data_IF_898855787668
#
_entry.id   IF_898855787668
#
_cell.length_a   1.000
_cell.length_b   1.000
_cell.length_c   1.000
_cell.angle_alpha   90.00
_cell.angle_beta   90.00
_cell.angle_gamma   90.00
#
_symmetry.space_group_name_H-M   'P 1'
#
loop_
_entity.id
_entity.type
_entity.pdbx_description
1 polymer ?
#
# COMPACT_ATOMS: atom_id res chain seq x y z
N UNK A 1 12.59 -3.44 -28.80
CA UNK A 1 12.11 -2.42 -28.46
C UNK A 1 10.76 -1.86 -29.18
N UNK A 2 9.69 -1.23 -28.93
CA UNK A 2 8.48 -0.82 -29.29
C UNK A 2 8.58 0.50 -30.59
N UNK A 3 8.07 0.06 -31.91
CA UNK A 3 8.46 1.28 -32.58
C UNK A 3 8.14 2.87 -32.55
N UNK A 4 6.87 2.86 -30.98
CA UNK A 4 6.71 4.23 -30.94
C UNK A 4 6.10 4.00 -29.20
N UNK A 5 6.59 4.65 -28.45
CA UNK A 5 6.63 4.84 -27.24
C UNK A 5 5.12 5.25 -26.83
N UNK A 6 4.75 4.27 -25.80
CA UNK A 6 3.37 4.24 -24.90
C UNK A 6 2.91 5.30 -24.76
N UNK A 7 1.69 5.93 -25.11
CA UNK A 7 0.90 7.39 -24.55
C UNK A 7 1.42 8.00 -23.34
N UNK A 8 1.61 6.79 -22.21
CA UNK A 8 1.74 7.52 -21.15
C UNK A 8 3.13 7.81 -21.03
N UNK A 9 4.29 7.72 -21.22
CA UNK A 9 4.99 7.87 -21.75
C UNK A 9 5.54 9.21 -22.47
N UNK A 10 4.71 9.59 -23.23
CA UNK A 10 4.62 11.18 -23.86
C UNK A 10 4.74 12.19 -22.79
N UNK A 11 3.19 11.76 -22.11
CA UNK A 11 2.69 12.81 -20.95
C UNK A 11 3.31 12.76 -20.15
N UNK A 12 4.39 11.49 -19.35
CA UNK A 12 5.65 12.17 -18.62
C UNK A 12 6.88 12.64 -19.42
N UNK A 13 7.09 12.79 -20.59
CA UNK A 13 8.58 12.96 -21.02
C UNK A 13 7.67 14.96 -21.30
N UNK A 14 6.34 15.09 -21.79
CA UNK A 14 5.87 16.37 -21.62
C UNK A 14 5.79 17.30 -20.36
N UNK A 15 5.24 16.72 -19.48
CA UNK A 15 5.16 17.43 -18.23
C UNK A 15 6.12 17.42 -17.24
N UNK A 16 7.44 16.24 -17.25
CA UNK A 16 8.69 16.18 -15.93
C UNK A 16 9.59 15.94 -16.53
N UNK A 17 9.81 16.38 -18.26
CA UNK A 17 11.44 16.75 -18.59
C UNK A 17 11.97 17.97 -18.05
N UNK A 18 13.25 17.54 -17.80
CA UNK A 18 13.98 18.55 -16.93
C UNK A 18 13.63 18.86 -15.77
N UNK A 19 12.46 18.32 -15.45
CA UNK A 19 12.31 18.17 -14.01
C UNK A 19 13.01 18.01 -12.39
N UNK A 20 12.82 18.65 -11.35
CA UNK A 20 13.81 18.87 -10.15
C UNK A 20 12.72 17.25 -9.19
N UNK A 21 12.98 16.80 -8.70
CA UNK A 21 12.52 15.87 -7.27
C UNK A 21 12.51 16.65 -5.88
N UNK A 22 11.51 17.56 -5.76
CA UNK A 22 12.01 18.41 -4.59
C UNK A 22 11.28 18.05 -3.10
N UNK A 23 10.76 16.54 -3.43
CA UNK A 23 10.39 15.58 -2.61
C UNK A 23 10.03 14.41 -2.76
N UNK A 24 10.05 13.45 -1.88
CA UNK A 24 9.30 11.66 -1.95
C UNK A 24 8.68 11.78 -0.62
N UNK A 25 7.44 10.75 -0.64
CA UNK A 25 6.72 10.31 0.00
C UNK A 25 6.53 9.20 0.26
N UNK A 26 6.18 8.09 1.30
CA UNK A 26 5.63 6.94 1.44
C UNK A 26 4.24 7.41 1.69
N UNK A 27 3.02 7.21 1.82
CA UNK A 27 1.82 7.09 2.21
C UNK A 27 1.35 6.10 3.17
N UNK A 28 1.68 6.44 4.51
CA UNK A 28 1.14 5.60 5.79
C UNK A 28 2.29 4.49 5.13
N UNK A 29 2.10 3.40 5.86
CA UNK A 29 3.11 1.79 5.48
C UNK A 29 2.25 1.45 4.50
N UNK A 30 1.19 1.89 3.32
CA UNK A 30 0.91 1.50 2.05
C UNK A 30 1.85 1.42 1.27
N UNK A 31 1.84 0.63 0.44
CA UNK A 31 3.34 0.55 -0.86
C UNK A 31 2.51 1.62 -2.18
N UNK A 32 2.50 2.71 -1.48
CA UNK A 32 2.30 4.19 -2.72
C UNK A 32 3.30 5.10 -1.98
N UNK A 33 4.03 5.35 -3.26
CA UNK A 33 4.99 6.08 -2.74
C UNK A 33 4.66 7.25 -4.25
N UNK A 34 5.38 8.60 -3.36
CA UNK A 34 4.11 9.96 -3.90
C UNK A 34 6.23 10.76 -4.63
N UNK A 35 6.18 11.27 -5.98
CA UNK A 35 7.39 12.09 -6.41
C UNK A 35 6.91 13.34 -6.50
N UNK A 36 7.50 14.47 -5.70
CA UNK A 36 6.90 15.76 -6.11
C UNK A 36 7.84 16.18 -6.95
N UNK A 37 7.58 16.35 -8.21
CA UNK A 37 8.68 16.94 -9.63
C UNK A 37 8.32 18.15 -9.86
N UNK A 38 9.29 19.22 -9.51
CA UNK A 38 8.72 20.73 -9.79
C UNK A 38 9.10 20.68 -11.35
N UNK A 39 8.34 21.41 -12.38
CA UNK A 39 8.96 21.25 -13.80
C UNK A 39 8.61 22.78 -14.35
N UNK A 40 8.44 22.87 -15.65
CA UNK A 40 7.60 24.26 -16.44
C UNK A 40 7.21 23.43 -17.39
N UNK A 41 5.83 24.15 -17.18
CA UNK A 41 5.00 23.99 -18.23
C UNK A 41 5.65 24.53 -19.34
N UNK A 42 4.52 24.57 -20.98
CA UNK A 42 4.60 24.95 -22.19
C UNK A 42 4.83 26.14 -22.03
N UNK A 43 4.37 27.25 -21.64
CA UNK A 43 4.15 28.57 -21.34
C UNK A 43 5.14 29.28 -20.43
N UNK A 44 5.84 28.07 -19.57
CA UNK A 44 7.48 28.72 -18.94
C UNK A 44 6.58 28.73 -17.12
N UNK A 45 5.64 27.87 -16.92
CA UNK A 45 5.58 28.27 -15.68
C UNK A 45 5.80 26.95 -14.91
N UNK A 46 6.38 27.73 -13.63
CA UNK A 46 6.83 26.33 -12.76
C UNK A 46 5.81 25.84 -12.05
N UNK A 47 5.62 24.68 -11.57
CA UNK A 47 4.24 24.00 -11.05
C UNK A 47 5.10 22.54 -10.88
N UNK A 48 4.17 22.32 -9.71
CA UNK A 48 4.55 20.81 -8.96
C UNK A 48 3.69 19.83 -9.76
N UNK A 49 3.83 18.43 -10.14
CA UNK A 49 3.17 17.47 -10.61
C UNK A 49 3.78 16.38 -9.46
N UNK A 50 2.50 15.58 -9.32
CA UNK A 50 3.13 14.09 -7.97
C UNK A 50 3.36 13.21 -9.10
N UNK A 51 4.36 12.50 -9.27
CA UNK A 51 4.21 11.11 -9.53
C UNK A 51 3.98 9.99 -8.40
N UNK A 52 2.82 9.32 -8.59
CA UNK A 52 2.34 8.45 -7.64
C UNK A 52 2.51 7.06 -8.31
N UNK A 53 3.34 6.26 -7.45
CA UNK A 53 3.91 4.74 -7.65
C UNK A 53 2.96 3.84 -6.59
N UNK A 54 1.94 3.54 -7.21
CA UNK A 54 1.49 2.07 -6.67
C UNK A 54 1.59 0.86 -6.46
N UNK A 55 2.32 0.37 -5.87
CA UNK A 55 2.77 -1.25 -5.97
C UNK A 55 2.15 -2.30 -5.41
N UNK A 56 1.02 -2.77 -6.05
CA UNK A 56 -0.41 -3.71 -5.39
C UNK A 56 -0.32 -4.85 -6.36
N UNK A 57 1.06 -5.14 -6.67
CA UNK A 57 1.01 -6.61 -7.53
C UNK A 57 0.23 -6.47 -8.94
N UNK A 58 -0.60 -7.28 -9.40
CA UNK A 58 -1.86 -7.11 -10.23
C UNK A 58 -2.39 -5.50 -10.51
N UNK A 59 -2.57 -5.18 -9.85
CA UNK A 59 -3.13 -3.99 -9.41
C UNK A 59 -2.20 -2.71 -9.46
N UNK A 60 -1.29 -2.71 -9.59
CA UNK A 60 0.11 -2.26 -9.55
C UNK A 60 -0.86 -0.96 -10.68
N UNK A 61 -0.01 0.45 -10.40
CA UNK A 61 -0.46 1.57 -11.08
C UNK A 61 0.77 2.76 -10.96
N UNK A 62 0.89 3.43 -11.83
CA UNK A 62 1.56 4.68 -12.29
C UNK A 62 0.56 5.87 -12.74
N UNK A 63 0.60 7.18 -11.54
CA UNK A 63 -0.49 8.18 -11.92
C UNK A 63 0.37 9.57 -12.18
N UNK A 64 0.58 10.38 -12.61
CA UNK A 64 0.73 11.44 -12.80
C UNK A 64 -0.48 12.42 -12.64
N UNK A 65 -0.45 13.48 -11.58
CA UNK A 65 -1.59 13.98 -10.92
C UNK A 65 -0.51 16.00 -11.33
N UNK A 66 -1.66 16.67 -10.78
CA UNK A 66 -1.64 18.12 -10.80
C UNK A 66 -1.24 18.18 -8.94
N UNK A 67 -0.38 18.86 -8.76
CA UNK A 67 -0.20 18.74 -7.04
C UNK A 67 -1.23 20.10 -6.52
N UNK A 68 -1.51 20.94 -7.62
CA UNK A 68 -2.17 21.99 -7.34
C UNK A 68 -3.97 21.92 -6.51
N UNK A 69 -4.47 20.94 -7.79
CA UNK A 69 -5.69 20.84 -7.73
C UNK A 69 -6.22 19.37 -7.39
N UNK A 70 -5.24 18.29 -7.37
CA UNK A 70 -4.79 16.80 -6.83
C UNK A 70 -5.22 15.67 -8.63
N UNK A 71 -5.72 16.80 -9.83
CA UNK A 71 -6.21 15.95 -10.89
C UNK A 71 -5.77 15.14 -11.40
N UNK A 72 -6.11 14.05 -11.84
CA UNK A 72 -5.35 12.68 -12.45
C UNK A 72 -4.62 13.78 -14.13
N UNK A 73 -3.87 14.06 -14.38
CA UNK A 73 -3.38 14.12 -15.84
C UNK A 73 -2.77 13.00 -16.88
N UNK A 74 -2.79 12.14 -16.14
CA UNK A 74 -2.52 10.47 -16.97
C UNK A 74 -1.83 9.08 -15.67
N UNK A 75 -2.31 8.08 -16.75
CA UNK A 75 -1.97 7.18 -15.92
C UNK A 75 -0.91 5.75 -16.61
N UNK A 76 -0.27 5.32 -16.57
CA UNK A 76 -0.29 3.80 -17.20
C UNK A 76 -1.07 2.81 -17.69
N UNK A 77 -1.72 3.00 -16.32
CA UNK A 77 -3.31 1.96 -16.54
C UNK A 77 -4.81 2.63 -16.29
N UNK A 78 -5.19 3.03 -17.07
CA UNK A 78 -7.07 3.52 -16.59
C UNK A 78 -7.69 2.87 -16.20
N UNK A 79 -8.44 3.14 -15.01
CA UNK A 79 -9.19 2.11 -14.47
C UNK A 79 -10.56 2.98 -14.68
N UNK A 80 -11.68 2.74 -15.47
CA UNK A 80 -12.90 2.87 -15.96
C UNK A 80 -14.00 2.61 -15.44
N UNK A 81 -15.43 3.14 -15.32
CA UNK A 81 -16.24 2.80 -14.31
C UNK A 81 -16.42 1.03 -14.22
N UNK A 82 -16.49 0.61 -15.80
CA UNK A 82 -16.95 -0.96 -15.71
C UNK A 82 -15.76 -1.46 -15.43
N UNK A 83 -14.58 -1.44 -14.91
CA UNK A 83 -13.96 -2.08 -14.30
C UNK A 83 -13.77 -1.93 -12.84
N UNK A 84 -14.02 -0.93 -12.16
CA UNK A 84 -14.50 -0.42 -11.09
C UNK A 84 -15.52 0.49 -10.61
N UNK A 85 -16.35 0.12 -9.60
CA UNK A 85 -16.72 1.41 -9.59
C UNK A 85 -16.95 1.61 -7.98
N UNK A 86 -15.77 1.60 -7.04
CA UNK A 86 -15.22 2.29 -6.43
C UNK A 86 -14.46 3.32 -6.45
N UNK A 87 -13.49 2.90 -7.31
CA UNK A 87 -12.14 3.91 -7.42
C UNK A 87 -11.75 3.67 -9.27
N UNK A 88 -11.98 5.33 -9.64
CA UNK A 88 -11.89 5.31 -10.97
C UNK A 88 -10.74 6.05 -11.36
N UNK A 89 -9.83 6.06 -12.07
CA UNK A 89 -8.25 6.46 -12.94
C UNK A 89 -8.64 6.98 -14.23
N UNK A 90 -8.77 8.00 -14.27
CA UNK A 90 -8.86 9.06 -15.82
C UNK A 90 -8.42 10.45 -15.71
N UNK A 91 -8.19 10.46 -16.53
CA UNK A 91 -7.90 11.81 -16.80
C UNK A 91 -8.53 13.32 -16.46
N UNK A 92 -8.21 14.01 -15.41
CA UNK A 92 -9.40 15.07 -15.09
C UNK A 92 -10.03 14.66 -13.99
N UNK A 93 -10.12 13.23 -13.37
CA UNK A 93 -10.74 13.30 -12.18
C UNK A 93 -9.89 13.18 -11.40
N UNK A 94 -10.38 13.65 -9.62
CA UNK A 94 -9.94 13.07 -8.48
C UNK A 94 -8.87 12.32 -8.20
N UNK A 95 -7.91 12.45 -8.09
CA UNK A 95 -7.28 11.46 -7.32
C UNK A 95 -7.80 11.01 -6.13
N UNK A 96 -8.01 9.54 -6.05
CA UNK A 96 -7.89 9.25 -4.25
C UNK A 96 -7.26 7.94 -4.33
N UNK A 97 -7.09 7.76 -3.27
CA UNK A 97 -6.27 6.86 -2.31
C UNK A 97 -6.64 5.32 -2.98
N UNK A 98 -5.86 4.25 -2.68
CA UNK A 98 -6.91 2.80 -2.66
C UNK A 98 -7.23 2.75 -1.74
N UNK A 99 -8.23 2.04 -1.71
CA UNK A 99 -8.88 1.61 -0.52
C UNK A 99 -7.97 0.95 0.91
N UNK A 100 -7.90 1.68 1.86
CA UNK A 100 -7.22 0.62 2.54
C UNK A 100 -7.24 -0.80 2.91
N UNK A 101 -7.05 -1.32 3.31
CA UNK A 101 -7.52 -2.60 3.97
C UNK A 101 -7.71 -2.13 5.46
N UNK A 102 -8.77 -2.74 5.96
CA UNK A 102 -8.71 -2.71 7.04
C UNK A 102 -8.06 -3.74 8.29
N UNK A 103 -6.71 -3.63 8.04
CA UNK A 103 -5.33 -3.72 8.71
C UNK A 103 -4.92 -2.98 9.83
N UNK A 104 -4.37 -3.54 10.93
CA UNK A 104 -3.80 -3.13 11.82
C UNK A 104 -2.21 -2.38 11.40
N UNK A 105 -2.11 -1.25 12.06
CA UNK A 105 -0.84 -0.39 11.47
C UNK A 105 -0.12 -1.26 12.10
N UNK A 106 1.29 -1.90 12.42
CA UNK A 106 2.51 -2.54 12.98
C UNK A 106 2.85 -1.39 13.74
N UNK A 107 2.88 -0.29 13.44
CA UNK A 107 3.70 0.98 13.58
C UNK A 107 3.12 1.95 14.94
N UNK A 108 1.20 1.47 14.95
CA UNK A 108 0.79 1.56 16.08
C UNK A 108 -0.21 0.54 17.24
N UNK A 109 0.81 -0.35 17.00
CA UNK A 109 -0.12 -1.68 17.32
C UNK A 109 -0.66 -1.94 18.51
N UNK A 110 -1.66 -1.87 19.06
CA UNK A 110 -2.93 -2.35 19.95
C UNK A 110 -3.02 -3.27 20.06
N UNK A 111 -2.67 -4.22 20.87
CA UNK A 111 -2.63 -5.67 21.41
C UNK A 111 -4.39 -5.79 21.81
N UNK A 112 -4.97 -4.96 22.30
CA UNK A 112 -6.39 -4.75 22.55
C UNK A 112 -6.72 -5.38 21.32
N UNK A 113 -7.43 -4.36 20.57
CA UNK A 113 -7.32 -4.69 19.18
C UNK A 113 -7.19 -5.80 18.18
N UNK A 114 -5.74 -6.48 18.58
CA UNK A 114 -5.41 -7.15 17.65
C UNK A 114 -6.31 -8.55 18.15
N UNK A 115 -6.24 -9.06 19.45
CA UNK A 115 -6.44 -9.76 20.50
C UNK A 115 -8.31 -9.99 20.70
N UNK A 116 -9.04 -8.61 20.55
CA UNK A 116 -10.26 -8.80 20.09
C UNK A 116 -10.57 -9.20 18.68
N UNK A 117 -9.47 -8.99 17.43
CA UNK A 117 -10.14 -9.39 16.17
C UNK A 117 -9.61 -10.84 16.04
N UNK A 118 -8.53 -11.66 16.64
CA UNK A 118 -8.29 -12.46 16.91
C UNK A 118 -9.43 -13.33 17.86
N UNK A 119 -10.32 -13.01 18.50
CA UNK A 119 -11.37 -13.85 19.05
C UNK A 119 -12.45 -13.53 18.36
N UNK A 120 -12.76 -12.69 17.63
CA UNK A 120 -13.98 -12.57 16.19
C UNK A 120 -13.44 -13.01 15.40
N UNK A 121 -12.67 -14.02 15.21
CA UNK A 121 -12.43 -14.70 13.81
C UNK A 121 -12.61 -16.14 13.84
N UNK A 122 -13.23 -16.69 13.12
CA UNK A 122 -13.90 -17.96 13.08
C UNK A 122 -12.83 -19.25 13.65
N UNK A 123 -13.33 -20.10 13.48
CA UNK A 123 -12.66 -21.21 14.50
C UNK A 123 -11.88 -22.05 13.58
N UNK A 124 -11.79 -22.13 12.71
CA UNK A 124 -10.85 -22.88 11.49
C UNK A 124 -9.53 -21.93 10.88
N UNK A 125 -9.85 -20.73 10.98
CA UNK A 125 -8.66 -19.51 10.75
C UNK A 125 -7.53 -19.93 11.38
N UNK A 126 -6.37 -20.23 10.16
CA UNK A 126 -5.10 -20.40 10.53
C UNK A 126 -3.85 -18.66 11.20
N UNK A 127 -3.33 -19.45 11.85
CA UNK A 127 -2.74 -18.28 12.64
C UNK A 127 -2.15 -17.51 11.74
N UNK A 128 -1.12 -18.38 10.76
CA UNK A 128 -0.10 -17.63 9.65
C UNK A 128 -1.43 -16.59 8.83
N UNK A 129 -1.80 -17.41 8.08
CA UNK A 129 -3.46 -16.54 7.73
C UNK A 129 -3.95 -15.11 8.06
N UNK A 130 -4.54 -15.60 9.59
CA UNK A 130 -4.85 -14.34 10.31
C UNK A 130 -3.85 -13.29 10.16
N UNK A 131 -2.65 -13.40 10.83
CA UNK A 131 -1.44 -12.31 10.51
C UNK A 131 -1.28 -11.77 9.10
N UNK A 132 -1.02 -11.95 8.24
CA UNK A 132 -1.10 -11.95 6.89
C UNK A 132 -2.42 -11.02 6.92
N UNK A 133 -3.71 -11.31 7.30
CA UNK A 133 -4.71 -10.66 6.82
C UNK A 133 -5.28 -9.30 7.46
N UNK A 134 -4.48 -9.41 8.61
CA UNK A 134 -4.70 -8.94 10.02
C UNK A 134 -4.06 -7.38 10.16
N UNK A 135 -3.02 -7.67 9.92
CA UNK A 135 -1.62 -6.84 10.20
C UNK A 135 -0.91 -6.29 8.75
N UNK A 136 -0.79 -4.75 8.58
CA UNK A 136 -0.34 -4.46 7.41
C UNK A 136 1.15 -4.31 7.12
N UNK A 137 1.52 -4.46 6.33
CA UNK A 137 3.01 -4.67 5.79
C UNK A 137 3.15 -6.59 6.20
N UNK A 138 2.72 -7.50 6.91
CA UNK A 138 2.88 -8.58 7.17
C UNK A 138 2.63 -9.36 5.60
N UNK A 139 3.09 -9.73 5.26
CA UNK A 139 3.40 -11.38 4.17
C UNK A 139 3.19 -12.53 4.65
N UNK A 140 2.63 -13.27 3.98
CA UNK A 140 2.48 -14.82 4.38
C UNK A 140 3.90 -15.26 4.76
N UNK A 141 5.11 -14.49 4.49
CA UNK A 141 6.41 -15.14 5.05
C UNK A 141 6.85 -14.60 6.05
N UNK A 142 6.57 -13.15 6.25
CA UNK A 142 6.52 -12.32 7.66
C UNK A 142 5.89 -13.27 8.72
N UNK A 143 4.38 -13.35 8.12
CA UNK A 143 3.51 -13.84 9.12
C UNK A 143 4.05 -15.44 9.59
N UNK A 144 4.68 -16.20 8.76
CA UNK A 144 5.60 -17.39 9.15
C UNK A 144 6.61 -17.69 10.07
N UNK A 145 7.70 -15.95 9.92
CA UNK A 145 8.54 -15.66 10.54
C UNK A 145 8.27 -15.64 12.42
N UNK A 146 6.72 -14.37 12.38
CA UNK A 146 6.71 -14.15 13.20
C UNK A 146 5.72 -15.32 14.02
N UNK A 147 5.08 -16.37 13.60
CA UNK A 147 5.24 -17.91 14.40
C UNK A 147 6.23 -18.61 14.56
N UNK A 148 7.16 -18.63 14.48
CA UNK A 148 8.24 -19.38 14.22
C UNK A 148 8.98 -19.15 15.59
N UNK A 149 9.00 -17.25 16.12
CA UNK A 149 9.92 -16.59 16.85
C UNK A 149 8.62 -16.89 17.99
N UNK A 150 7.85 -17.03 17.94
CA UNK A 150 6.61 -17.42 18.63
C UNK A 150 6.48 -18.38 19.53
N UNK A 151 7.71 -19.51 19.18
CA UNK A 151 7.35 -21.12 18.74
C UNK A 151 5.60 -21.90 18.96
N UNK A 152 5.22 -21.25 17.81
CA UNK A 152 4.00 -21.62 17.31
C UNK A 152 3.85 -22.16 15.76
N UNK A 153 3.54 -23.02 15.33
CA UNK A 153 3.17 -23.53 13.58
C UNK A 153 1.94 -22.93 13.61
N UNK A 154 2.41 -22.40 12.18
CA UNK A 154 1.27 -21.04 11.35
C UNK A 154 0.45 -21.66 10.84
N UNK A 155 -0.15 -22.98 10.89
CA UNK A 155 -1.40 -23.48 10.63
C UNK A 155 -2.44 -24.02 11.33
N UNK A 156 -1.87 -23.68 12.99
CA UNK A 156 -2.74 -24.05 13.83
C UNK A 156 -3.69 -23.14 13.97
N UNK A 157 -5.30 -23.56 13.95
CA UNK A 157 -6.23 -22.88 14.58
C UNK A 157 -6.29 -21.56 15.19
N UNK A 158 -6.44 -20.12 14.94
CA UNK A 158 -6.52 -19.05 15.96
C UNK A 158 -6.66 -19.71 17.22
N UNK A 159 -7.88 -20.05 17.42
CA UNK A 159 -9.04 -21.00 18.64
C UNK A 159 -8.44 -21.59 19.58
N UNK A 160 -7.62 -22.70 18.93
CA UNK A 160 -6.83 -23.09 19.50
C UNK A 160 -5.52 -22.54 20.58
N UNK A 161 -5.45 -21.69 20.34
CA UNK A 161 -4.52 -20.62 20.81
C UNK A 161 -4.55 -20.45 22.63
N UNK A 162 -4.15 -20.83 23.48
CA UNK A 162 -4.21 -20.88 24.89
C UNK A 162 -3.46 -19.54 25.57
N UNK A 163 -3.32 -18.66 26.73
CA UNK A 163 -2.74 -18.09 27.19
C UNK A 163 -1.11 -17.28 26.86
N UNK A 164 -0.67 -18.86 27.03
CA UNK A 164 1.18 -18.63 26.74
C UNK A 164 1.21 -18.71 25.45
N UNK A 165 0.67 -19.29 23.96
CA UNK A 165 0.79 -19.12 23.56
C UNK A 165 0.33 -17.57 23.08
N UNK A 166 -0.42 -17.03 23.28
CA UNK A 166 -0.96 -15.80 23.26
C UNK A 166 -0.06 -14.66 23.51
N UNK A 167 0.37 -14.86 24.98
CA UNK A 167 1.68 -14.41 24.92
C UNK A 167 3.30 -14.20 24.47
N UNK A 168 3.37 -15.52 24.32
CA UNK A 168 4.13 -15.68 23.33
C UNK A 168 4.00 -15.03 21.77
N UNK A 169 3.24 -15.13 21.34
CA UNK A 169 2.75 -13.95 19.96
C UNK A 169 2.70 -12.95 20.10
N UNK A 170 2.19 -12.23 21.03
CA UNK A 170 2.63 -10.48 21.68
C UNK A 170 4.14 -10.62 21.74
N UNK A 171 4.89 -11.40 22.87
CA UNK A 171 6.27 -10.80 22.85
C UNK A 171 6.83 -10.48 21.13
N UNK A 172 6.73 -11.54 20.59
CA UNK A 172 6.95 -11.90 18.72
C UNK A 172 6.67 -10.87 17.82
N UNK A 173 5.10 -10.63 17.94
CA UNK A 173 5.15 -9.01 17.01
C UNK A 173 5.46 -7.90 17.68
N UNK A 174 5.74 -7.63 19.07
CA UNK A 174 6.66 -6.63 19.50
C UNK A 174 7.99 -6.15 19.29
N UNK A 175 8.43 -7.60 19.17
CA UNK A 175 9.96 -7.34 18.94
C UNK A 175 10.03 -7.61 17.16
N UNK A 176 9.28 -8.12 16.53
CA UNK A 176 9.36 -7.63 14.84
C UNK A 176 8.52 -6.36 14.48
N UNK A 177 7.53 -5.56 15.25
CA UNK A 177 7.29 -4.32 15.01
C UNK A 177 8.83 -3.39 15.40
N UNK A 178 9.45 -3.30 16.38
CA UNK A 178 10.37 -2.77 16.95
C UNK A 178 11.44 -2.87 16.13
N UNK A 179 11.81 -3.41 15.06
CA UNK A 179 13.16 -3.73 14.21
C UNK A 179 12.82 -3.74 12.85
N UNK A 180 11.55 -2.55 12.59
CA UNK A 180 11.17 -2.09 11.10
C UNK A 180 11.14 -0.64 10.83
#
# INVERSE_FOLDING_TARGET
SPSTAPMFCIVLRKHLSGGKIVGIEQYSIDRVIKFHIESYDELGTLSVKILICEIMGRHSNIILINEADGRIIDSIRRITPDMSSFRQILPGLQYRYPPSQDKLNPLCFDGKEFFGRLNGSGDTVKLGRFLAGTIDGINIFAAREICYRAGLDEDVPVSSLDNDARKMLSAALNGFTASA
#
